data_IF_159573401862
#
_entry.id   IF_159573401862
#
_cell.length_a   1.000
_cell.length_b   1.000
_cell.length_c   1.000
_cell.angle_alpha   90.00
_cell.angle_beta   90.00
_cell.angle_gamma   90.00
#
_symmetry.space_group_name_H-M   'P 1'
#
loop_
_entity.id
_entity.type
_entity.pdbx_description
1 polymer ?
#
# COMPACT_ATOMS: atom_id res chain seq x y z
N UNK A 1 4.81 31.14 -1.33
CA UNK A 1 5.29 29.44 -1.68
C UNK A 1 4.60 28.76 -1.20
N UNK A 2 4.44 27.63 -1.80
CA UNK A 2 3.82 26.02 -1.24
C UNK A 2 4.86 25.26 -2.13
N UNK A 3 5.80 24.62 -1.19
CA UNK A 3 6.89 23.37 -1.96
C UNK A 3 6.29 21.76 -1.04
N UNK A 4 5.98 20.88 -1.77
CA UNK A 4 5.80 19.51 -1.56
C UNK A 4 7.60 19.15 -1.43
N UNK A 5 7.47 18.39 -0.67
CA UNK A 5 8.78 17.65 -0.22
C UNK A 5 8.37 16.19 -0.14
N UNK A 6 8.92 15.04 -1.28
CA UNK A 6 8.91 13.78 -0.93
C UNK A 6 9.89 13.56 -0.12
N UNK A 7 9.82 13.10 1.03
CA UNK A 7 11.38 12.35 2.01
C UNK A 7 11.89 11.13 2.02
N UNK A 8 11.30 10.26 1.36
CA UNK A 8 11.76 9.25 0.72
C UNK A 8 11.35 8.04 1.74
N UNK A 9 11.70 7.33 1.86
CA UNK A 9 11.00 6.00 2.04
C UNK A 9 11.47 5.12 4.20
N UNK A 10 12.62 5.66 4.65
CA UNK A 10 13.55 5.01 5.05
C UNK A 10 14.32 6.09 6.50
N UNK A 11 14.85 6.91 6.19
CA UNK A 11 15.45 8.20 7.13
C UNK A 11 15.10 9.48 6.50
N UNK A 12 16.36 10.05 6.67
CA UNK A 12 16.13 11.46 6.76
C UNK A 12 17.25 11.76 5.11
N UNK A 13 18.29 10.21 5.37
CA UNK A 13 19.49 10.39 4.45
C UNK A 13 18.77 10.22 2.61
N UNK A 14 17.35 9.82 2.92
CA UNK A 14 16.77 9.67 1.75
C UNK A 14 16.26 11.14 1.19
N UNK A 15 16.45 12.41 2.23
CA UNK A 15 15.84 13.74 1.00
C UNK A 15 16.87 13.72 0.04
N UNK A 16 16.04 14.23 -1.02
CA UNK A 16 17.36 14.64 -2.61
C UNK A 16 17.58 15.94 -1.84
N UNK A 17 18.43 16.13 -2.80
CA UNK A 17 19.39 17.33 -2.25
C UNK A 17 18.38 18.63 -2.53
N UNK A 18 17.41 18.41 -3.83
CA UNK A 18 16.89 19.66 -3.77
C UNK A 18 15.90 19.74 -2.72
N UNK A 19 15.01 18.34 -1.98
CA UNK A 19 14.33 18.68 -0.63
C UNK A 19 14.96 19.16 0.44
N UNK A 20 16.23 19.09 1.04
CA UNK A 20 16.87 19.47 1.55
C UNK A 20 17.32 20.96 1.54
N UNK A 21 17.42 21.42 0.35
CA UNK A 21 17.86 23.00 0.11
C UNK A 21 16.39 23.76 0.21
N UNK A 22 15.11 23.36 0.15
CA UNK A 22 13.78 24.07 0.07
C UNK A 22 13.49 23.65 1.31
N UNK A 23 13.48 22.68 2.45
CA UNK A 23 13.60 22.74 3.75
C UNK A 23 14.07 23.36 4.91
N UNK A 24 15.65 24.29 4.11
CA UNK A 24 16.51 24.46 5.12
C UNK A 24 16.54 26.23 4.72
N UNK A 25 15.48 26.62 3.22
CA UNK A 25 15.57 27.88 2.88
C UNK A 25 13.87 28.07 3.39
N UNK A 26 12.94 27.18 4.07
CA UNK A 26 11.90 27.56 4.02
C UNK A 26 11.47 28.24 5.52
N UNK A 27 9.82 29.25 5.72
CA UNK A 27 10.05 29.72 6.79
C UNK A 27 9.07 28.92 7.90
N UNK A 28 8.11 27.92 7.25
CA UNK A 28 7.35 27.32 7.93
C UNK A 28 7.44 25.51 7.16
N UNK A 29 7.67 24.41 8.12
CA UNK A 29 8.02 22.96 7.75
C UNK A 29 6.38 22.45 8.52
N UNK A 30 5.61 21.92 7.57
CA UNK A 30 4.64 20.53 8.01
C UNK A 30 4.79 19.74 7.47
N UNK A 31 5.40 18.45 8.18
CA UNK A 31 5.19 16.85 8.03
C UNK A 31 3.64 16.27 8.10
N UNK A 32 3.53 16.04 7.04
CA UNK A 32 2.02 14.72 6.76
C UNK A 32 2.47 13.99 7.96
N UNK A 33 1.42 13.73 8.98
CA UNK A 33 1.56 13.15 10.13
C UNK A 33 0.81 11.54 9.98
N UNK A 34 -0.34 11.25 8.60
CA UNK A 34 -1.33 10.61 8.50
C UNK A 34 -1.38 9.52 7.40
N UNK A 35 -0.73 9.89 6.45
CA UNK A 35 -0.48 9.11 5.00
C UNK A 35 0.37 7.65 4.85
N UNK A 36 1.29 8.26 5.72
CA UNK A 36 2.22 7.48 5.81
C UNK A 36 3.65 7.75 7.57
N UNK A 37 4.45 6.87 8.09
CA UNK A 37 5.36 6.58 9.09
C UNK A 37 6.75 6.94 8.85
N UNK A 38 7.45 7.49 9.27
CA UNK A 38 9.18 7.44 9.56
C UNK A 38 9.36 8.07 11.44
N UNK A 39 9.40 6.86 12.23
CA UNK A 39 9.54 7.60 13.16
C UNK A 39 11.20 7.85 13.69
N UNK A 40 11.09 9.37 14.44
CA UNK A 40 12.06 10.15 14.90
C UNK A 40 12.08 11.01 13.68
N UNK A 41 11.39 10.98 12.46
CA UNK A 41 12.02 12.47 11.65
C UNK A 41 11.76 13.33 11.74
N UNK A 42 10.39 13.98 12.63
CA UNK A 42 10.74 15.04 12.72
C UNK A 42 11.39 15.33 13.85
N UNK A 43 12.34 15.38 14.67
CA UNK A 43 13.32 15.34 15.83
C UNK A 43 14.51 15.64 15.31
N UNK A 44 14.70 14.31 14.09
CA UNK A 44 16.41 14.65 13.64
C UNK A 44 16.09 15.76 12.44
N UNK A 45 15.14 16.04 11.58
CA UNK A 45 14.76 17.09 10.65
C UNK A 45 14.88 18.18 11.42
N UNK A 46 14.67 18.46 12.49
CA UNK A 46 14.98 19.03 13.76
C UNK A 46 16.25 20.09 14.03
N UNK A 47 17.02 18.77 14.35
CA UNK A 47 18.22 18.89 14.69
C UNK A 47 19.16 18.71 13.75
N UNK A 48 18.85 18.62 12.58
CA UNK A 48 19.97 19.15 11.16
C UNK A 48 19.69 20.42 10.72
N UNK A 49 18.12 20.87 11.01
CA UNK A 49 17.99 22.24 10.79
C UNK A 49 17.56 23.49 11.93
N UNK A 50 17.74 23.40 12.60
CA UNK A 50 17.52 24.28 13.65
C UNK A 50 15.89 24.89 13.75
N UNK A 51 14.64 23.82 12.87
CA UNK A 51 13.87 24.63 12.92
C UNK A 51 12.57 23.51 12.92
N UNK A 52 11.27 24.33 13.43
CA UNK A 52 10.32 23.37 14.55
C UNK A 52 9.45 22.76 12.97
N UNK A 53 9.32 21.57 13.11
CA UNK A 53 8.22 20.93 12.16
C UNK A 53 7.21 20.71 12.84
N UNK A 54 5.97 21.05 12.16
CA UNK A 54 4.45 21.08 12.72
C UNK A 54 3.95 19.92 12.08
N UNK A 55 3.36 18.73 12.92
CA UNK A 55 2.58 17.99 12.41
C UNK A 55 1.23 18.43 11.64
N UNK A 56 1.34 17.43 10.51
CA UNK A 56 -0.03 17.72 9.63
C UNK A 56 -1.03 17.25 9.73
N UNK A 57 -1.85 16.53 10.60
CA UNK A 57 -3.23 15.77 10.43
C UNK A 57 -3.92 15.58 9.47
N UNK A 58 -5.04 14.65 9.20
CA UNK A 58 -6.01 15.07 8.42
C UNK A 58 -6.84 16.00 8.30
N UNK A 59 -7.25 16.54 9.54
CA UNK A 59 -8.28 17.40 9.75
C UNK A 59 -7.26 18.76 9.24
N UNK A 60 -6.23 19.16 9.99
CA UNK A 60 -5.18 20.10 9.45
C UNK A 60 -5.02 20.34 7.70
N UNK A 61 -5.02 18.93 7.22
CA UNK A 61 -4.49 19.38 5.98
C UNK A 61 -5.69 19.31 4.84
N UNK A 62 -7.23 18.58 5.19
CA UNK A 62 -7.92 18.49 4.00
C UNK A 62 -9.20 19.23 4.68
N UNK A 63 -9.23 19.81 5.84
CA UNK A 63 -10.33 20.60 6.06
C UNK A 63 -10.25 21.98 6.44
N UNK A 64 -9.06 21.89 6.94
CA UNK A 64 -8.41 23.92 6.98
C UNK A 64 -7.75 24.39 5.90
N UNK A 65 -7.83 25.76 5.52
CA UNK A 65 -6.62 26.60 4.18
C UNK A 65 -5.41 27.22 5.43
N UNK A 66 -5.04 26.48 6.60
CA UNK A 66 -3.79 27.13 7.07
C UNK A 66 -2.75 27.14 6.44
N UNK A 67 -2.20 26.19 6.09
CA UNK A 67 -1.24 26.20 5.01
C UNK A 67 -1.31 27.03 3.76
N UNK A 68 -2.68 27.27 3.47
CA UNK A 68 -2.10 27.69 2.22
C UNK A 68 -2.36 29.70 2.59
N UNK A 69 -3.13 29.88 3.93
CA UNK A 69 -2.73 31.28 4.29
C UNK A 69 -1.25 31.91 4.38
N UNK A 70 -0.63 30.59 5.06
CA UNK A 70 0.52 30.78 5.30
C UNK A 70 1.38 31.25 4.33
N UNK A 71 0.95 30.30 3.10
CA UNK A 71 1.80 30.08 1.75
C UNK A 71 1.86 31.35 0.89
N UNK A 72 0.57 32.24 1.56
CA UNK A 72 0.52 33.77 0.78
C UNK A 72 1.67 34.44 0.86
N UNK A 73 2.50 34.55 2.21
CA UNK A 73 3.05 35.77 2.48
C UNK A 73 4.66 34.80 2.76
N UNK A 74 4.78 33.68 2.83
CA UNK A 74 6.22 33.21 3.65
C UNK A 74 6.20 31.60 2.37
N UNK A 75 7.21 31.26 2.64
CA UNK A 75 8.05 29.76 2.18
C UNK A 75 7.46 28.75 2.86
N UNK A 76 6.30 28.20 2.38
CA UNK A 76 6.00 26.88 3.17
C UNK A 76 6.51 25.54 2.76
N UNK A 77 7.04 24.50 3.48
CA UNK A 77 7.34 23.01 3.02
C UNK A 77 6.56 22.41 3.56
N UNK A 78 5.73 21.50 3.00
CA UNK A 78 4.94 20.58 2.98
C UNK A 78 5.77 19.10 2.86
N UNK A 79 5.75 18.39 3.94
CA UNK A 79 7.11 17.43 3.71
C UNK A 79 6.04 15.90 3.53
N UNK A 80 6.05 14.93 2.80
CA UNK A 80 5.27 13.77 2.92
C UNK A 80 6.42 12.43 2.63
N UNK A 81 5.87 12.23 3.12
CA UNK A 81 7.03 10.44 3.95
C UNK A 81 6.59 9.67 2.14
N UNK A 82 7.42 9.52 1.64
CA UNK A 82 7.78 8.89 0.14
C UNK A 82 7.56 9.92 -0.68
N UNK A 83 6.81 10.13 -1.62
CA UNK A 83 6.50 10.81 -2.76
C UNK A 83 5.13 11.72 -2.87
N UNK A 84 5.18 13.07 -2.71
CA UNK A 84 3.65 13.85 -2.56
C UNK A 84 2.81 13.30 -3.28
N UNK A 85 2.67 12.90 -4.42
CA UNK A 85 2.24 12.78 -5.27
C UNK A 85 1.64 11.13 -5.70
N UNK A 86 1.94 10.15 -5.02
CA UNK A 86 2.05 8.70 -5.79
C UNK A 86 0.32 7.96 -5.38
N UNK A 87 0.38 7.93 -3.79
CA UNK A 87 -0.90 7.44 -3.24
C UNK A 87 -1.42 7.93 -2.00
N UNK A 88 -1.39 9.45 -2.70
CA UNK A 88 -2.23 10.63 -1.48
C UNK A 88 -3.14 11.20 -2.08
N UNK A 89 -4.14 12.21 -1.43
CA UNK A 89 -5.01 13.14 -1.93
C UNK A 89 -4.41 14.27 -2.29
N UNK A 90 -2.97 14.78 -1.64
CA UNK A 90 -2.31 15.86 -1.51
C UNK A 90 -2.86 17.55 -2.94
N UNK A 91 -3.20 16.34 -4.09
CA UNK A 91 -3.80 17.02 -5.18
C UNK A 91 -4.87 18.28 -4.70
N UNK A 92 -5.46 17.71 -3.87
CA UNK A 92 -6.51 18.78 -3.44
C UNK A 92 -5.92 19.97 -2.89
N UNK A 93 -4.93 19.66 -2.22
CA UNK A 93 -4.21 20.92 -1.48
C UNK A 93 -3.50 22.18 -2.54
N UNK A 94 -3.19 21.24 -3.73
CA UNK A 94 -2.54 21.75 -4.74
C UNK A 94 -3.56 22.69 -4.95
N UNK A 95 -4.82 21.40 -5.27
CA UNK A 95 -6.26 22.87 -6.19
C UNK A 95 -6.37 23.71 -5.26
N UNK A 96 -6.55 23.63 -4.37
CA UNK A 96 -6.69 25.24 -2.87
C UNK A 96 -6.08 25.88 -3.21
N UNK A 97 -4.55 25.86 -3.35
CA UNK A 97 -3.62 26.89 -3.36
C UNK A 97 -3.35 27.31 -4.73
N UNK A 98 -3.96 26.78 -5.92
CA UNK A 98 -4.72 27.43 -7.19
C UNK A 98 -5.51 28.44 -7.18
N UNK A 99 -6.27 28.25 -6.64
CA UNK A 99 -7.97 28.90 -6.06
C UNK A 99 -7.46 29.59 -5.18
N UNK A 100 -6.11 29.81 -4.14
CA UNK A 100 -5.70 31.22 -3.52
C UNK A 100 -4.76 31.80 -4.30
N UNK A 101 -4.16 31.61 -5.40
CA UNK A 101 -3.43 32.28 -6.12
C UNK A 101 -1.98 32.33 -5.85
N UNK A 102 -1.61 31.19 -4.52
CA UNK A 102 -0.23 30.52 -4.36
C UNK A 102 0.28 29.89 -4.96
N UNK A 103 1.23 30.38 -5.55
CA UNK A 103 2.41 29.51 -6.05
C UNK A 103 2.99 28.13 -5.37
N UNK A 104 3.23 26.93 -6.31
CA UNK A 104 3.29 25.92 -5.76
C UNK A 104 4.69 25.08 -6.80
N UNK A 105 5.25 24.24 -5.74
CA UNK A 105 6.24 23.79 -6.17
C UNK A 105 6.45 22.30 -5.79
N UNK A 106 6.53 20.93 -6.45
CA UNK A 106 6.33 19.70 -6.50
C UNK A 106 8.02 18.87 -6.72
N UNK A 107 8.44 18.57 -5.16
CA UNK A 107 10.17 18.03 -5.42
C UNK A 107 9.41 16.43 -5.08
N UNK A 108 9.86 15.37 -6.42
CA UNK A 108 9.82 14.54 -5.93
C UNK A 108 10.64 13.52 -4.90
N UNK A 109 10.22 12.34 -4.82
CA UNK A 109 11.45 11.46 -4.13
C UNK A 109 10.66 9.68 -4.36
N UNK A 110 11.37 8.82 -3.70
CA UNK A 110 11.20 7.29 -3.99
C UNK A 110 9.93 7.37 -3.00
N UNK A 111 8.84 6.37 -4.00
CA UNK A 111 7.72 5.87 -4.08
C UNK A 111 7.62 4.28 -3.26
N UNK A 112 6.88 3.78 -2.29
CA UNK A 112 6.45 2.65 -2.62
C UNK A 112 6.33 2.15 -3.65
N UNK A 113 5.42 2.91 -4.48
CA UNK A 113 4.94 2.08 -6.36
C UNK A 113 5.81 2.13 -6.79
N UNK A 114 7.03 2.61 -6.65
CA UNK A 114 8.36 2.24 -7.72
C UNK A 114 9.17 1.62 -7.20
N UNK A 115 9.39 1.84 -5.62
CA UNK A 115 10.22 0.56 -4.92
C UNK A 115 9.89 -0.60 -4.69
N UNK A 116 8.47 -1.23 -5.12
CA UNK A 116 8.36 -2.50 -5.01
C UNK A 116 9.10 -3.67 -6.29
N UNK A 117 9.77 -2.67 -6.85
CA UNK A 117 10.53 -3.77 -7.83
C UNK A 117 11.70 -4.15 -7.37
N UNK A 118 12.20 -4.45 -6.21
CA UNK A 118 12.75 -4.70 -5.24
C UNK A 118 13.01 -5.93 -5.14
N UNK A 119 11.41 -6.77 -5.06
CA UNK A 119 10.96 -8.10 -5.07
C UNK A 119 11.62 -9.03 -6.51
N UNK A 120 12.11 -8.21 -7.06
CA UNK A 120 11.93 -8.82 -8.54
C UNK A 120 11.18 -9.05 -9.46
N UNK A 121 10.02 -8.53 -9.37
CA UNK A 121 8.76 -8.20 -10.14
C UNK A 121 8.72 -7.11 -11.20
N UNK A 122 8.46 -7.62 -12.37
CA UNK A 122 9.22 -6.27 -13.44
C UNK A 122 7.50 -5.08 -13.23
N UNK A 123 8.11 -3.89 -13.12
CA UNK A 123 7.20 -2.79 -12.86
C UNK A 123 6.30 -2.74 -13.85
N UNK A 124 6.73 -2.78 -15.27
CA UNK A 124 5.64 -2.82 -16.35
C UNK A 124 4.33 -3.96 -16.44
N UNK A 125 4.77 -4.89 -15.35
CA UNK A 125 4.25 -6.05 -15.38
C UNK A 125 2.88 -5.71 -13.93
N UNK A 126 3.03 -4.81 -13.48
CA UNK A 126 1.47 -4.11 -12.62
C UNK A 126 0.78 -3.34 -13.19
N UNK A 127 -0.17 -3.62 -12.63
CA UNK A 127 -1.77 -3.33 -13.29
C UNK A 127 -1.99 -2.08 -11.86
N UNK A 128 -3.85 -2.22 -11.96
CA UNK A 128 -3.95 -0.71 -10.97
C UNK A 128 -3.77 -1.15 -9.70
N UNK A 129 -2.83 -0.39 -9.03
CA UNK A 129 -3.02 -0.46 -7.25
C UNK A 129 -4.48 0.00 -6.75
N UNK A 130 -4.22 -0.96 -5.85
CA UNK A 130 -5.60 -1.31 -4.42
C UNK A 130 -5.45 -0.71 -3.25
N UNK A 131 -6.45 -0.06 -2.47
CA UNK A 131 -5.97 -0.43 -1.09
C UNK A 131 -7.00 -1.14 -0.60
N UNK A 132 -5.76 -2.13 0.69
CA UNK A 132 -6.88 -3.10 1.59
C UNK A 132 -7.42 -1.58 2.74
N UNK A 133 -8.80 -1.41 2.92
CA UNK A 133 -9.06 -1.28 3.98
C UNK A 133 -9.52 -1.65 5.26
N UNK A 134 -9.37 -1.71 6.48
CA UNK A 134 -10.13 -2.45 7.62
C UNK A 134 -11.06 -2.70 7.73
N UNK A 135 -11.26 -3.48 7.73
CA UNK A 135 -12.91 -3.88 8.53
C UNK A 135 -12.97 -3.61 9.96
N UNK A 136 -14.22 -2.82 10.12
CA UNK A 136 -15.33 -2.65 11.55
C UNK A 136 -16.51 -2.96 11.15
N UNK A 137 -17.51 -2.19 12.23
CA UNK A 137 -18.42 -2.65 12.51
C UNK A 137 -19.81 -1.95 11.57
N UNK A 138 -18.80 -1.28 11.07
CA UNK A 138 -19.88 -0.59 10.34
C UNK A 138 -19.85 -1.02 8.70
N UNK A 139 -18.63 -1.71 8.10
CA UNK A 139 -18.93 -2.77 7.17
C UNK A 139 -17.53 -3.53 6.99
N UNK A 140 -17.62 -4.72 5.53
CA UNK A 140 -16.36 -5.53 5.25
C UNK A 140 -16.19 -4.64 3.80
N UNK A 141 -15.90 -3.74 3.56
CA UNK A 141 -15.81 -3.57 1.97
C UNK A 141 -14.95 -4.18 1.45
N UNK A 142 -15.33 -4.89 -0.25
CA UNK A 142 -14.76 -5.63 -0.88
C UNK A 142 -14.31 -5.25 -2.31
N UNK A 143 -14.94 -3.64 -2.92
CA UNK A 143 -14.59 -3.55 -3.77
C UNK A 143 -13.19 -3.40 -4.41
N UNK A 144 -12.59 -3.66 -3.67
CA UNK A 144 -10.86 -3.71 -4.54
C UNK A 144 -10.57 -4.93 -5.15
N UNK A 145 -11.62 -6.02 -4.33
CA UNK A 145 -11.30 -7.66 -4.94
C UNK A 145 -11.54 -7.41 -6.56
N UNK A 146 -12.64 -6.33 -7.02
CA UNK A 146 -12.84 -7.32 -8.31
C UNK A 146 -11.60 -6.24 -9.31
N UNK A 147 -11.01 -4.97 -8.68
CA UNK A 147 -10.29 -4.59 -9.35
C UNK A 147 -8.85 -5.77 -9.03
N UNK A 148 -8.39 -6.13 -8.14
CA UNK A 148 -7.59 -6.88 -8.17
C UNK A 148 -7.37 -8.37 -9.12
N UNK A 149 -9.42 -8.59 -9.15
CA UNK A 149 -9.32 -10.07 -9.96
C UNK A 149 -8.85 -9.72 -11.84
N UNK A 150 -9.03 -8.45 -12.39
CA UNK A 150 -9.12 -8.10 -13.21
C UNK A 150 -8.08 -7.84 -13.94
N UNK A 151 -6.82 -7.01 -12.58
CA UNK A 151 -5.62 -7.52 -12.74
C UNK A 151 -4.96 -9.02 -13.15
N UNK A 152 -5.44 -9.85 -12.09
CA UNK A 152 -5.22 -10.79 -11.81
C UNK A 152 -5.55 -12.16 -13.54
N UNK A 153 -6.67 -11.67 -13.43
CA UNK A 153 -7.02 -12.75 -15.27
C UNK A 153 -6.12 -11.67 -16.58
N UNK A 154 -5.84 -10.42 -16.57
CA UNK A 154 -5.24 -9.67 -17.12
C UNK A 154 -3.86 -10.08 -17.97
N UNK A 155 -3.36 -11.34 -16.53
CA UNK A 155 -1.99 -11.28 -16.38
C UNK A 155 -0.69 -10.04 -15.38
N UNK A 156 -1.50 -9.15 -14.82
CA UNK A 156 -0.73 -7.95 -14.22
C UNK A 156 -0.72 -8.39 -12.53
N UNK A 157 0.26 -8.18 -12.34
CA UNK A 157 0.26 -8.00 -10.42
C UNK A 157 -0.32 -6.82 -10.35
N UNK A 158 -0.55 -7.12 -8.87
CA UNK A 158 -1.15 -5.89 -8.03
C UNK A 158 -0.52 -5.90 -6.66
N UNK A 159 -0.35 -4.49 -6.62
CA UNK A 159 0.32 -3.30 -5.32
C UNK A 159 -0.86 -3.16 -4.21
N UNK A 160 -1.16 -3.94 -3.66
CA UNK A 160 -1.86 -3.69 -2.27
C UNK A 160 -1.74 -2.94 -1.13
N UNK A 161 -2.07 -1.45 -1.39
CA UNK A 161 -1.48 -0.64 -0.27
C UNK A 161 -2.47 -0.83 1.05
N UNK A 162 -1.93 -1.07 1.98
CA UNK A 162 -2.70 -1.00 3.59
C UNK A 162 -2.85 -0.17 4.23
N UNK A 163 -3.62 -0.50 4.71
CA UNK A 163 -4.51 0.51 5.64
C UNK A 163 -3.63 1.38 6.96
N UNK A 164 -4.13 2.55 7.30
CA UNK A 164 -3.39 3.60 8.14
C UNK A 164 -4.24 3.75 9.31
N UNK A 165 -4.73 4.20 10.33
CA UNK A 165 -5.82 4.73 10.80
C UNK A 165 -4.87 5.27 12.26
N UNK A 166 -4.15 6.19 12.36
CA UNK A 166 -3.97 7.41 12.58
C UNK A 166 -4.67 8.33 13.14
N UNK A 167 -4.71 8.70 14.58
CA UNK A 167 -5.24 9.34 15.04
C UNK A 167 -7.43 9.85 14.79
N UNK A 168 -7.37 8.69 14.75
CA UNK A 168 -9.19 7.96 14.07
C UNK A 168 -9.86 8.28 15.52
N UNK A 169 -10.89 8.59 14.67
CA UNK A 169 -11.70 8.56 15.96
C UNK A 169 -12.73 7.35 15.81
N UNK A 170 -13.50 6.22 17.25
CA UNK A 170 -14.41 5.82 16.87
C UNK A 170 -15.76 6.04 16.54
N UNK A 171 -16.46 5.17 15.59
CA UNK A 171 -17.59 5.38 15.15
C UNK A 171 -18.77 5.86 16.34
N UNK A 172 -18.41 5.15 17.60
CA UNK A 172 -18.77 5.75 18.52
C UNK A 172 -18.37 7.19 19.28
N UNK A 173 -17.54 7.63 19.56
CA UNK A 173 -16.84 8.73 19.76
C UNK A 173 -16.96 9.93 19.03
N UNK A 174 -17.09 9.38 17.32
CA UNK A 174 -17.50 10.16 16.44
C UNK A 174 -19.10 10.80 16.10
N UNK A 175 -20.21 9.52 16.75
CA UNK A 175 -21.48 9.64 17.32
C UNK A 175 -21.91 10.27 18.30
N UNK A 176 -21.19 10.75 19.23
CA UNK A 176 -21.13 11.37 20.84
C UNK A 176 -20.32 12.47 20.73
N UNK A 177 -19.87 13.06 19.67
CA UNK A 177 -18.96 14.39 19.65
C UNK A 177 -17.73 14.24 20.83
N UNK A 178 -17.03 13.02 20.89
CA UNK A 178 -16.21 12.73 21.56
C UNK A 178 -14.98 12.94 20.84
N UNK A 179 -13.84 14.08 21.34
CA UNK A 179 -12.85 13.99 21.02
C UNK A 179 -11.82 12.97 21.17
N UNK A 180 -11.98 11.48 21.55
CA UNK A 180 -10.98 10.28 21.72
C UNK A 180 -10.95 9.66 20.48
N UNK A 181 -9.21 10.24 20.73
CA UNK A 181 -8.74 9.43 19.22
C UNK A 181 -7.68 7.86 19.85
N UNK A 182 -8.17 6.96 18.98
CA UNK A 182 -7.60 5.77 18.55
C UNK A 182 -5.90 5.51 18.89
N UNK A 183 -5.55 4.58 19.27
CA UNK A 183 -3.80 4.56 19.19
C UNK A 183 -3.88 4.10 17.56
N UNK A 184 -2.62 4.93 17.03
CA UNK A 184 -2.60 4.48 15.71
C UNK A 184 -2.52 2.79 15.36
N UNK A 185 -2.89 2.44 14.25
CA UNK A 185 -3.09 0.90 13.47
C UNK A 185 -2.74 0.75 12.20
N UNK A 186 -1.64 0.41 11.76
CA UNK A 186 -1.45 -0.10 10.11
C UNK A 186 -1.54 -2.02 10.47
N UNK A 187 -2.04 -1.75 9.15
CA UNK A 187 -2.68 -3.19 8.94
C UNK A 187 -1.24 -3.49 8.41
N UNK A 188 -1.06 -5.30 8.39
CA UNK A 188 -0.15 -6.04 8.28
C UNK A 188 -0.87 -7.05 6.99
N UNK A 189 0.46 -7.09 6.19
CA UNK A 189 0.22 -8.31 5.28
C UNK A 189 -0.36 -9.71 5.88
N UNK A 190 -0.61 -10.18 7.15
CA UNK A 190 -1.41 -10.96 7.46
C UNK A 190 -2.72 -10.70 7.57
N UNK A 191 -2.63 -9.88 8.34
CA UNK A 191 -4.66 -8.97 8.22
C UNK A 191 -4.95 -8.93 6.70
N UNK A 192 -4.25 -8.33 5.64
CA UNK A 192 -4.85 -8.08 4.50
C UNK A 192 -4.97 -9.27 3.88
N UNK A 193 -4.00 -10.10 4.20
CA UNK A 193 -4.25 -11.75 3.64
C UNK A 193 -5.26 -12.19 4.08
N UNK A 194 -5.62 -12.20 5.35
CA UNK A 194 -6.66 -12.21 6.28
C UNK A 194 -8.40 -12.27 5.41
N UNK A 195 -8.44 -10.99 5.36
CA UNK A 195 -9.50 -10.35 4.70
C UNK A 195 -9.56 -10.81 2.82
N UNK A 196 -8.53 -10.95 2.61
CA UNK A 196 -8.66 -11.49 1.36
C UNK A 196 -9.59 -13.03 1.26
N UNK A 197 -8.70 -14.09 1.93
CA UNK A 197 -9.42 -15.38 1.92
C UNK A 197 -10.51 -15.18 2.80
N UNK A 198 -11.13 -14.47 3.85
CA UNK A 198 -12.63 -14.29 3.14
C UNK A 198 -13.30 -13.40 2.48
N UNK A 199 -13.12 -12.65 2.00
CA UNK A 199 -13.60 -12.26 0.33
C UNK A 199 -13.61 -13.02 -0.37
N UNK A 200 -12.60 -14.16 -0.85
CA UNK A 200 -12.13 -15.60 -1.57
C UNK A 200 -14.07 -16.38 -1.18
N UNK A 201 -13.79 -17.02 -0.05
CA UNK A 201 -14.31 -17.55 0.62
C UNK A 201 -16.12 -17.15 0.47
N UNK A 202 -16.65 -15.89 0.99
CA UNK A 202 -18.06 -15.51 0.89
C UNK A 202 -18.17 -15.49 -1.06
N UNK A 203 -17.26 -15.36 -2.19
CA UNK A 203 -17.80 -15.19 -3.21
C UNK A 203 -17.29 -16.62 -3.78
N UNK A 204 -16.31 -17.47 -3.68
CA UNK A 204 -16.49 -18.73 -4.49
C UNK A 204 -17.37 -19.46 -4.47
N UNK A 205 -18.53 -19.06 -4.24
CA UNK A 205 -19.88 -19.97 -4.79
C UNK A 205 -19.96 -19.43 -6.10
N UNK A 206 -20.08 -18.00 -6.81
CA UNK A 206 -20.39 -17.51 -7.93
C UNK A 206 -18.88 -17.11 -8.92
N UNK A 207 -18.15 -16.78 -8.24
CA UNK A 207 -16.65 -16.08 -9.19
C UNK A 207 -15.73 -16.99 -9.56
N UNK A 208 -15.12 -17.39 -10.88
CA UNK A 208 -14.17 -17.65 -10.67
C UNK A 208 -12.75 -16.88 -10.52
N UNK A 209 -12.40 -16.86 -9.45
CA UNK A 209 -11.49 -15.93 -8.47
C UNK A 209 -10.34 -16.29 -8.01
N UNK A 210 -9.78 -15.70 -6.92
CA UNK A 210 -8.25 -16.19 -6.36
C UNK A 210 -8.90 -17.54 -5.63
N UNK A 211 -7.99 -18.47 -5.76
CA UNK A 211 -7.65 -19.68 -4.72
C UNK A 211 -6.98 -18.95 -3.70
N UNK A 212 -7.01 -19.80 -2.48
CA UNK A 212 -6.15 -19.70 -1.25
C UNK A 212 -4.75 -19.93 -1.73
N UNK A 213 -4.61 -20.88 -2.18
CA UNK A 213 -3.14 -21.35 -2.92
C UNK A 213 -2.50 -20.49 -3.78
N UNK A 214 -2.46 -19.08 -4.15
CA UNK A 214 -2.69 -18.47 -4.98
C UNK A 214 -0.74 -17.56 -3.88
N UNK A 215 -0.26 -16.92 -4.65
CA UNK A 215 0.79 -16.20 -3.74
C UNK A 215 0.48 -15.10 -3.03
N UNK A 216 1.20 -14.58 -2.57
CA UNK A 216 1.37 -13.00 -1.82
C UNK A 216 2.72 -13.25 -1.56
N UNK A 217 3.17 -11.20 -2.16
CA UNK A 217 4.41 -11.32 -1.52
C UNK A 217 4.02 -10.08 -0.53
N UNK A 218 4.28 -10.67 0.80
CA UNK A 218 4.40 -9.16 1.64
C UNK A 218 6.13 -8.55 1.81
N UNK A 219 6.12 -7.06 1.50
CA UNK A 219 7.05 -6.08 1.55
C UNK A 219 7.07 -5.32 2.80
N UNK A 220 7.87 -5.36 3.83
CA UNK A 220 8.00 -5.08 4.59
C UNK A 220 9.36 -3.73 4.75
N UNK A 221 8.54 -2.35 5.73
CA UNK A 221 9.82 -1.40 5.93
C UNK A 221 10.81 -1.14 4.54
N UNK A 222 9.94 -0.69 3.32
CA UNK A 222 11.01 -1.27 2.28
C UNK A 222 11.52 -0.03 2.03
N UNK A 223 12.91 0.03 1.82
CA UNK A 223 14.19 1.09 1.97
C UNK A 223 15.15 1.33 2.99
N UNK A 224 14.58 0.36 4.42
CA UNK A 224 15.19 0.43 5.17
C UNK A 224 16.13 -0.33 5.35
N UNK A 225 17.18 -0.30 5.98
CA UNK A 225 18.44 -1.57 6.67
C UNK A 225 17.56 -2.87 7.17
N UNK A 226 16.43 -2.93 7.87
CA UNK A 226 15.44 -3.71 8.34
C UNK A 226 14.78 -4.27 7.48
N UNK A 227 14.48 -4.08 6.00
CA UNK A 227 13.68 -4.17 5.32
C UNK A 227 13.36 -5.72 4.86
N UNK A 228 11.92 -6.01 4.77
CA UNK A 228 11.64 -7.87 4.27
C UNK A 228 10.73 -7.77 3.40
N UNK A 229 12.02 -9.03 2.69
CA UNK A 229 10.39 -9.27 1.59
C UNK A 229 9.89 -10.42 1.71
N UNK A 230 8.91 -11.13 2.00
CA UNK A 230 8.25 -12.73 1.93
C UNK A 230 7.59 -13.32 1.03
N UNK A 231 7.30 -14.28 0.92
CA UNK A 231 6.79 -14.61 -0.07
C UNK A 231 6.26 -16.32 0.22
N UNK A 232 4.60 -16.34 0.19
CA UNK A 232 3.93 -17.15 0.43
C UNK A 232 3.03 -17.76 -0.20
N UNK A 233 1.95 -18.47 0.53
CA UNK A 233 0.45 -18.59 -0.29
C UNK A 233 -0.40 -17.15 0.45
N UNK A 234 -1.08 -17.17 0.02
CA UNK A 234 -2.43 -16.29 0.71
C UNK A 234 -2.93 -16.96 1.61
N UNK A 235 -3.34 -18.24 2.10
CA UNK A 235 -3.10 -18.99 3.57
C UNK A 235 -2.32 -19.13 4.27
N UNK A 236 -1.14 -19.05 3.98
CA UNK A 236 -0.41 -19.29 5.05
C UNK A 236 0.37 -17.93 5.63
N UNK A 237 -0.21 -16.61 4.31
CA UNK A 237 0.08 -15.09 4.88
C UNK A 237 -0.81 -14.73 5.92
N UNK A 238 -2.25 -15.48 5.77
CA UNK A 238 -2.95 -14.99 6.23
C UNK A 238 -3.87 -16.03 7.91
N UNK A 239 -2.92 -17.56 7.81
CA UNK A 239 -3.15 -18.29 8.95
C UNK A 239 -2.96 -17.53 10.04
N UNK A 240 -4.01 -17.58 11.10
CA UNK A 240 -3.86 -17.29 12.04
C UNK A 240 -4.05 -16.07 12.65
N UNK A 241 -4.22 -14.70 11.79
CA UNK A 241 -5.13 -13.80 12.15
C UNK A 241 -6.24 -13.46 12.23
N UNK A 242 -7.20 -13.43 13.29
CA UNK A 242 -8.65 -13.57 13.24
C UNK A 242 -9.10 -12.13 13.37
N UNK A 243 -10.34 -11.80 12.48
CA UNK A 243 -11.32 -10.94 12.08
C UNK A 243 -11.14 -9.60 12.72
N UNK A 244 -10.97 -9.54 14.52
CA UNK A 244 -11.30 -8.50 15.22
C UNK A 244 -9.73 -8.24 16.14
N UNK A 245 -8.56 -8.86 15.52
CA UNK A 245 -7.14 -8.29 15.83
C UNK A 245 -6.25 -8.28 15.09
N UNK A 246 -5.56 -6.78 15.24
CA UNK A 246 -4.32 -6.52 14.53
C UNK A 246 -3.15 -7.50 14.85
N UNK A 247 -3.42 -7.89 15.91
CA UNK A 247 -2.19 -9.02 16.75
C UNK A 247 -2.65 -10.62 16.85
N UNK A 248 -3.03 -11.03 15.39
CA UNK A 248 -3.23 -12.29 15.23
C UNK A 248 -2.11 -13.43 16.19
N UNK A 249 -2.03 -15.07 15.91
CA UNK A 249 -1.20 -15.92 16.41
C UNK A 249 -0.40 -15.46 14.54
N UNK A 250 1.17 -15.11 15.21
CA UNK A 250 1.86 -14.92 13.93
C UNK A 250 2.13 -16.29 13.48
N UNK A 251 2.38 -16.07 12.25
CA UNK A 251 2.87 -17.45 11.87
C UNK A 251 4.44 -17.12 11.57
N UNK A 252 5.27 -18.37 11.16
CA UNK A 252 6.55 -17.97 11.12
C UNK A 252 7.27 -17.01 9.49
N UNK A 253 6.27 -16.61 9.02
CA UNK A 253 6.29 -15.47 7.36
C UNK A 253 5.59 -14.18 8.48
N UNK A 254 4.84 -14.20 9.11
CA UNK A 254 4.17 -12.16 9.45
C UNK A 254 4.88 -12.82 10.69
N UNK A 255 5.91 -13.10 11.80
CA UNK A 255 7.00 -13.49 12.85
C UNK A 255 7.95 -12.28 11.40
N UNK A 256 8.51 -12.69 10.67
CA UNK A 256 9.67 -12.78 9.16
C UNK A 256 9.34 -10.92 9.61
N UNK A 257 7.94 -10.62 8.59
CA UNK A 257 7.71 -9.11 8.15
C UNK A 257 7.99 -8.15 9.10
N UNK A 258 7.26 -8.69 10.83
CA UNK A 258 8.20 -7.79 11.61
C UNK A 258 7.07 -6.33 11.64
N UNK A 259 7.66 -5.44 11.77
CA UNK A 259 6.39 -4.12 11.99
C UNK A 259 6.40 -3.45 10.90
N UNK A 260 5.29 -2.30 11.00
CA UNK A 260 5.12 -1.55 10.12
C UNK A 260 6.13 -0.72 9.55
N UNK A 261 6.34 -0.26 8.23
CA UNK A 261 5.26 -0.43 7.28
C UNK A 261 4.83 -1.75 6.00
N UNK A 262 3.84 -1.81 6.08
CA UNK A 262 3.65 -3.25 5.27
C UNK A 262 2.82 -2.79 3.88
N UNK A 263 3.10 -3.57 2.59
CA UNK A 263 2.41 -3.96 1.83
C UNK A 263 2.59 -5.04 0.88
N UNK A 264 1.12 -5.41 0.67
CA UNK A 264 1.49 -7.07 -0.15
C UNK A 264 1.09 -7.02 -1.40
N UNK A 265 1.84 -7.62 -2.20
CA UNK A 265 1.67 -7.49 -3.65
C UNK A 265 0.51 -9.43 -3.74
N UNK A 266 -0.05 -9.02 -4.84
CA UNK A 266 -0.70 -10.46 -5.61
C UNK A 266 -0.06 -10.46 -6.54
N UNK A 267 0.92 -11.74 -6.87
CA UNK A 267 1.55 -11.68 -8.21
C UNK A 267 0.04 -12.04 -9.52
N UNK A 268 -0.19 -11.55 -10.53
CA UNK A 268 -0.56 -12.79 -11.56
C UNK A 268 0.37 -13.54 -12.24
N UNK A 269 0.38 -14.05 -13.56
CA UNK A 269 1.54 -14.62 -14.57
C UNK A 269 2.69 -14.42 -14.17
N UNK A 270 3.53 -14.98 -13.77
CA UNK A 270 5.00 -15.46 -13.30
C UNK A 270 5.89 -14.93 -14.39
N UNK A 271 6.49 -14.04 -14.76
CA UNK A 271 7.78 -14.34 -16.02
C UNK A 271 9.26 -15.63 -15.47
N UNK A 272 9.47 -16.55 -16.08
CA UNK A 272 10.36 -17.25 -15.89
C UNK A 272 11.66 -16.12 -14.76
N UNK A 273 12.15 -15.29 -15.19
CA UNK A 273 13.13 -14.08 -14.84
C UNK A 273 12.22 -14.08 -13.08
N UNK A 274 11.62 -13.40 -13.05
CA UNK A 274 10.62 -12.88 -12.08
C UNK A 274 10.50 -14.35 -10.84
N UNK A 275 10.49 -15.68 -11.48
CA UNK A 275 10.45 -16.99 -10.70
C UNK A 275 11.71 -17.56 -10.10
N UNK A 276 12.67 -17.14 -10.96
CA UNK A 276 14.49 -16.97 -10.86
C UNK A 276 14.98 -16.22 -9.44
N UNK A 277 14.18 -15.03 -9.77
CA UNK A 277 14.74 -13.93 -8.87
C UNK A 277 14.09 -14.38 -7.51
N UNK A 278 12.46 -14.53 -7.20
CA UNK A 278 11.83 -14.89 -6.00
C UNK A 278 12.37 -16.01 -5.37
N UNK A 279 12.89 -17.31 -6.49
CA UNK A 279 13.50 -18.16 -5.57
C UNK A 279 15.16 -18.37 -5.34
N UNK A 280 15.64 -17.43 -5.58
CA UNK A 280 17.45 -16.81 -5.32
C UNK A 280 17.41 -17.34 -3.81
N UNK A 281 16.39 -16.98 -2.65
CA UNK A 281 17.01 -16.91 -1.46
C UNK A 281 17.51 -18.49 -0.92
N UNK A 282 17.10 -19.41 -1.44
CA UNK A 282 16.89 -21.03 -1.41
C UNK A 282 18.16 -21.42 -2.12
N UNK A 283 18.60 -20.74 -3.10
CA UNK A 283 20.27 -20.92 -3.87
C UNK A 283 21.28 -20.36 -2.70
N UNK A 284 21.12 -19.48 -2.13
CA UNK A 284 22.15 -18.18 -0.97
C UNK A 284 22.21 -18.84 0.39
N UNK A 285 21.56 -20.31 0.37
CA UNK A 285 21.75 -21.12 1.82
C UNK A 285 23.51 -21.38 2.43
N UNK A 286 24.15 -20.96 1.17
CA UNK A 286 25.89 -20.45 1.79
C UNK A 286 26.25 -19.01 1.94
N UNK A 287 26.30 -18.71 2.90
CA UNK A 287 26.95 -16.96 2.91
C UNK A 287 27.20 -16.03 1.86
N UNK A 288 25.62 -15.46 2.35
CA UNK A 288 24.96 -14.15 1.35
C UNK A 288 24.86 -13.25 1.84
N UNK A 289 25.63 -12.51 2.50
CA UNK A 289 25.22 -11.51 3.76
C UNK A 289 24.72 -10.37 3.32
N UNK A 290 23.96 -10.07 1.71
CA UNK A 290 23.72 -9.13 1.33
C UNK A 290 22.39 -8.93 0.38
N UNK A 291 21.60 -10.49 0.46
CA UNK A 291 20.48 -10.30 -0.16
C UNK A 291 18.95 -10.17 0.41
N UNK A 292 18.12 -9.51 0.04
CA UNK A 292 16.71 -9.18 0.74
C UNK A 292 16.70 -10.29 1.64
N UNK A 293 16.19 -10.62 2.76
CA UNK A 293 15.67 -11.75 2.71
C UNK A 293 14.20 -12.23 2.62
N UNK A 294 14.40 -12.58 1.39
CA UNK A 294 13.04 -13.34 1.06
C UNK A 294 13.16 -14.62 1.82
N UNK A 295 11.74 -14.55 2.06
CA UNK A 295 11.50 -16.28 2.87
C UNK A 295 10.08 -16.70 2.13
N UNK A 296 10.79 -17.85 2.04
CA UNK A 296 9.39 -18.88 1.71
C UNK A 296 9.15 -19.59 3.00
N UNK A 297 7.95 -20.20 3.05
CA UNK A 297 7.41 -20.73 3.85
C UNK A 297 8.73 -22.08 4.32
N UNK A 298 9.79 -22.23 5.26
CA UNK A 298 10.54 -22.77 5.68
C UNK A 298 11.73 -23.30 5.41
N UNK A 299 13.44 -22.78 6.12
CA UNK A 299 14.20 -23.00 5.82
C UNK A 299 14.65 -24.37 4.75
N UNK A 300 13.72 -25.68 5.43
CA UNK A 300 13.69 -27.03 4.76
C UNK A 300 13.05 -26.99 3.39
N UNK A 301 12.69 -26.44 2.74
CA UNK A 301 12.10 -26.62 1.13
C UNK A 301 12.87 -26.45 0.79
N UNK A 302 13.91 -27.73 -0.06
CA UNK A 302 14.17 -27.49 -1.91
C UNK A 302 13.84 -26.68 -2.39
N UNK A 303 14.78 -26.01 -3.74
CA UNK A 303 14.22 -25.60 -4.89
C UNK A 303 13.04 -26.04 -5.34
N UNK A 304 12.97 -27.26 -5.51
CA UNK A 304 11.76 -28.46 -6.48
C UNK A 304 10.53 -27.96 -5.64
N UNK A 305 10.54 -27.79 -4.58
CA UNK A 305 9.17 -27.56 -3.82
C UNK A 305 8.92 -26.17 -4.21
N UNK A 306 10.25 -24.82 -4.49
CA UNK A 306 9.26 -23.71 -5.17
C UNK A 306 9.10 -23.34 -6.23
N UNK A 307 9.89 -24.42 -6.78
CA UNK A 307 9.35 -24.11 -8.57
C UNK A 307 8.15 -24.44 -8.40
N UNK A 308 7.91 -25.88 -7.66
CA UNK A 308 6.32 -26.15 -7.74
C UNK A 308 5.49 -25.16 -7.35
N UNK A 309 5.55 -24.81 -6.11
CA UNK A 309 4.63 -23.58 -5.81
C UNK A 309 4.61 -22.40 -6.74
N UNK A 310 5.33 -22.03 -7.80
CA UNK A 310 5.31 -21.13 -8.90
C UNK A 310 4.47 -21.83 -9.68
N UNK A 311 5.09 -22.64 -10.28
CA UNK A 311 4.08 -23.43 -11.36
C UNK A 311 2.99 -23.78 -10.87
N UNK A 312 2.42 -24.06 -9.79
CA UNK A 312 0.71 -24.17 -9.19
C UNK A 312 0.12 -22.91 -9.33
N UNK A 313 1.28 -21.70 -9.02
CA UNK A 313 0.31 -20.55 -8.90
C UNK A 313 0.17 -20.13 -10.70
N UNK A 314 0.85 -20.19 -11.53
CA UNK A 314 0.49 -19.57 -12.96
C UNK A 314 -0.29 -21.00 -13.43
N UNK A 315 -0.46 -22.03 -12.82
CA UNK A 315 -1.71 -22.75 -13.17
C UNK A 315 -2.86 -21.98 -12.90
N UNK A 316 -3.12 -21.90 -11.70
CA UNK A 316 -3.85 -20.95 -10.80
C UNK A 316 -4.34 -19.82 -11.85
N UNK A 317 -3.43 -19.00 -12.14
CA UNK A 317 -4.00 -17.80 -13.40
C UNK A 317 -4.48 -17.76 -13.99
N UNK A 318 -3.64 -19.36 -14.86
CA UNK A 318 -4.44 -19.74 -16.77
C UNK A 318 -5.40 -20.08 -15.98
N UNK A 319 -5.96 -20.43 -15.32
CA UNK A 319 -6.99 -21.36 -15.22
C UNK A 319 -8.23 -19.83 -15.51
N UNK A 320 -7.99 -18.95 -14.41
CA UNK A 320 -8.65 -17.55 -14.00
C UNK A 320 -8.82 -17.12 -15.11
N UNK A 321 -7.28 -16.94 -16.16
CA UNK A 321 -7.61 -16.05 -17.71
C UNK A 321 -8.25 -16.87 -18.10
N UNK A 322 -8.39 -18.19 -18.22
CA UNK A 322 -9.38 -19.09 -19.79
C UNK A 322 -10.76 -19.06 -19.42
N UNK A 323 -11.15 -18.90 -18.21
CA UNK A 323 -12.26 -18.71 -17.43
C UNK A 323 -13.24 -17.40 -18.05
N UNK A 324 -12.46 -15.93 -17.44
CA UNK A 324 -12.26 -14.92 -18.29
C UNK A 324 -12.58 -15.22 -19.50
N UNK A 325 -11.98 -15.51 -20.59
CA UNK A 325 -11.87 -15.10 -21.96
C UNK A 325 -12.42 -15.84 -22.47
N UNK A 326 -13.33 -17.20 -22.23
CA UNK A 326 -14.04 -18.27 -22.44
C UNK A 326 -15.44 -18.50 -21.75
N UNK A 327 -16.19 -17.40 -21.66
CA UNK A 327 -17.79 -17.27 -20.86
C UNK A 327 -18.56 -18.47 -21.20
N UNK A 328 -18.40 -19.12 -22.29
CA UNK A 328 -19.38 -20.07 -23.08
C UNK A 328 -19.86 -21.33 -22.07
N UNK A 329 -19.11 -22.14 -20.84
CA UNK A 329 -18.97 -22.81 -19.77
C UNK A 329 -19.84 -22.63 -18.89
N UNK A 330 -20.41 -21.17 -18.57
CA UNK A 330 -21.18 -21.06 -17.70
C UNK A 330 -21.70 -20.16 -17.36
N UNK A 331 -22.96 -20.47 -18.33
CA UNK A 331 -24.23 -19.87 -18.21
C UNK A 331 -25.13 -20.64 -17.41
N UNK A 332 -25.73 -19.97 -16.30
CA UNK A 332 -26.98 -20.36 -15.52
C UNK A 332 -26.80 -19.48 -14.85
N UNK A 333 -27.93 -18.59 -14.68
CA UNK A 333 -27.83 -17.26 -14.42
C UNK A 333 -27.11 -16.12 -14.68
N UNK A 334 -27.74 -14.93 -15.17
CA UNK A 334 -28.10 -13.39 -15.20
C UNK A 334 -26.85 -12.67 -15.27
N UNK A 335 -25.49 -12.72 -16.18
CA UNK A 335 -25.09 -11.33 -16.00
C UNK A 335 -25.15 -10.89 -17.56
N UNK A 336 -26.41 -9.73 -17.71
CA UNK A 336 -26.26 -9.04 -18.32
C UNK A 336 -25.63 -7.46 -17.58
N UNK A 337 -24.61 -7.00 -17.82
CA UNK A 337 -24.41 -5.63 -17.20
C UNK A 337 -24.92 -4.25 -17.87
N UNK A 338 -25.73 -3.41 -16.95
CA UNK A 338 -26.81 -2.16 -17.47
C UNK A 338 -25.82 -1.06 -17.78
N UNK A 339 -24.88 -1.30 -17.46
CA UNK A 339 -24.15 -0.16 -17.94
C UNK A 339 -23.66 0.22 -19.20
N UNK A 340 -24.40 0.35 -20.17
CA UNK A 340 -24.92 1.38 -21.28
C UNK A 340 -25.45 2.17 -21.77
N UNK A 341 -25.80 2.73 -20.67
CA UNK A 341 -26.77 4.03 -20.72
C UNK A 341 -25.95 5.54 -20.24
N UNK A 342 -25.35 6.38 -20.91
CA UNK A 342 -25.16 7.58 -20.82
C UNK A 342 -26.03 8.37 -20.36
N UNK A 343 -26.24 8.54 -18.78
CA UNK A 343 -26.69 10.09 -18.78
C UNK A 343 -25.62 11.20 -18.21
N UNK A 344 -25.48 12.26 -18.58
CA UNK A 344 -24.60 13.45 -18.23
C UNK A 344 -25.43 13.85 -16.91
N UNK A 345 -24.95 14.01 -15.37
CA UNK A 345 -25.74 14.81 -14.60
C UNK A 345 -24.75 16.29 -13.98
N UNK A 346 -25.24 16.92 -14.98
CA UNK A 346 -24.83 18.59 -14.77
C UNK A 346 -25.58 18.74 -13.87
N UNK A 347 -25.41 20.18 -12.46
CA UNK A 347 -26.25 20.68 -11.62
C UNK A 347 -26.83 19.84 -10.24
N UNK A 348 -26.60 20.59 -9.44
CA UNK A 348 -26.45 21.97 -8.47
C UNK A 348 -26.93 22.09 -7.35
N UNK A 349 -26.59 22.58 -6.22
CA UNK A 349 -27.30 23.52 -4.91
C UNK A 349 -27.65 22.27 -4.24
N UNK A 350 -27.14 22.09 -3.00
CA UNK A 350 -27.28 23.41 -1.81
C UNK A 350 -26.01 23.16 -0.21
#
# INVERSE_FOLDING_TARGET
>A
MLTFVGAGLASLDDLTCNGLKAIKQANFLYLDAYTSLMPGFAEELKELTGKDVKPADRELVEETDEIIEKAKNHDVVFIVIGDPLSATTHTDLILRAVDSHVQFKIIHNTSIMTAVGCCGLQLYNFGATVSIPFWDELGTPDSFYDKLLWNFSAGLHTLCLLDIKVKERSAENILRERKVYEPPRYMSCGHAAYQLLQIIERRSSADIGLSSDCLAIGLARIGSTDQVIAVSTLKEMGRGHPAESNIGKQTPITAALGGPLHSLIVPSQLHPVEEEFLGCFVRSSRDFPALPKVFAPTPAVGVDVVRELFRNHNNLVSNVRNAVRNPIIHYSVSLYPSWLVTKPFLLSLA
#
